data_IF_185504814729
#
_entry.id   IF_185504814729
#
_cell.length_a   1.000
_cell.length_b   1.000
_cell.length_c   1.000
_cell.angle_alpha   90.00
_cell.angle_beta   90.00
_cell.angle_gamma   90.00
#
_symmetry.space_group_name_H-M   'P 1'
#
loop_
_entity.id
_entity.type
_entity.pdbx_description
1 polymer ?
#
# COMPACT_ATOMS: atom_id res chain seq x y z
N UNK A 1 14.45 0.97 18.00
CA UNK A 1 13.84 0.50 16.48
C UNK A 1 15.04 0.38 15.15
N UNK A 2 14.90 -1.13 15.12
CA UNK A 2 15.99 -1.57 14.09
C UNK A 2 16.02 -0.53 12.89
N UNK A 3 17.13 -0.29 12.19
CA UNK A 3 17.06 0.78 10.92
C UNK A 3 16.70 -0.24 9.76
N UNK A 4 16.11 0.66 8.84
CA UNK A 4 15.19 0.32 7.37
C UNK A 4 16.36 -0.70 6.95
N UNK A 5 16.51 -1.38 6.28
CA UNK A 5 17.01 -2.46 5.20
C UNK A 5 17.86 -1.38 4.09
N UNK A 6 18.99 -1.80 3.76
CA UNK A 6 19.86 -0.37 3.29
C UNK A 6 18.98 -0.07 1.59
N UNK A 7 18.75 -0.77 1.03
CA UNK A 7 17.93 -1.09 -0.33
C UNK A 7 16.79 -0.08 -0.27
N UNK A 8 15.79 -0.42 1.29
CA UNK A 8 14.99 0.93 1.34
C UNK A 8 15.48 2.23 1.70
N UNK A 9 16.42 2.11 2.17
CA UNK A 9 16.90 3.77 2.33
C UNK A 9 17.61 4.40 1.81
N UNK A 10 18.00 3.24 0.60
CA UNK A 10 18.26 3.95 -0.61
C UNK A 10 17.60 4.51 -1.60
N UNK A 11 16.84 3.70 -1.69
CA UNK A 11 15.19 3.86 -2.33
C UNK A 11 14.55 5.64 -2.23
N UNK A 12 13.92 5.64 -0.96
CA UNK A 12 13.88 7.02 -0.11
C UNK A 12 14.86 8.01 -0.51
N UNK A 13 16.04 8.13 -0.02
CA UNK A 13 17.08 8.54 -0.46
C UNK A 13 17.03 9.43 -1.90
N UNK A 14 16.67 8.41 -2.80
CA UNK A 14 16.63 8.45 -4.39
C UNK A 14 15.57 9.42 -4.59
N UNK A 15 14.22 8.74 -4.10
CA UNK A 15 13.47 9.59 -4.54
C UNK A 15 13.15 11.17 -3.90
N UNK A 16 13.55 10.83 -2.56
CA UNK A 16 13.51 12.25 -1.56
C UNK A 16 14.82 13.68 -2.66
N UNK A 17 15.62 13.16 -3.66
CA UNK A 17 16.59 14.33 -4.37
C UNK A 17 15.22 14.17 -5.75
N UNK A 18 15.18 13.21 -5.88
CA UNK A 18 14.62 13.26 -8.09
C UNK A 18 13.01 14.60 -7.15
N UNK A 19 12.31 14.34 -6.29
CA UNK A 19 11.12 14.71 -5.91
C UNK A 19 11.49 16.24 -4.61
N UNK A 20 12.37 16.69 -5.25
CA UNK A 20 12.60 18.04 -4.05
C UNK A 20 12.47 17.87 -2.55
N UNK A 21 12.32 16.94 -2.31
CA UNK A 21 11.40 16.87 -0.82
C UNK A 21 12.17 18.02 0.39
N UNK A 22 11.42 18.14 1.29
CA UNK A 22 11.82 18.95 2.31
C UNK A 22 11.90 17.99 3.00
N UNK A 23 12.73 18.32 4.11
CA UNK A 23 13.59 17.94 5.47
C UNK A 23 12.34 17.15 6.39
N UNK A 24 11.16 18.10 6.29
CA UNK A 24 9.94 17.46 7.31
C UNK A 24 9.15 16.51 6.02
N UNK A 25 8.97 17.15 4.98
CA UNK A 25 8.67 15.31 4.31
C UNK A 25 9.46 14.24 3.98
N UNK A 26 10.85 14.22 4.39
CA UNK A 26 11.76 13.18 4.90
C UNK A 26 11.48 12.73 6.00
N UNK A 27 10.97 13.37 7.06
CA UNK A 27 10.71 12.61 8.38
C UNK A 27 9.57 12.45 8.37
N UNK A 28 8.38 13.05 7.77
CA UNK A 28 7.05 12.52 7.86
C UNK A 28 6.93 11.28 6.74
N UNK A 29 7.82 10.90 5.66
CA UNK A 29 7.29 9.48 5.22
C UNK A 29 8.46 8.51 6.13
N UNK A 30 9.67 8.99 6.40
CA UNK A 30 9.91 8.06 7.18
C UNK A 30 9.04 7.70 8.42
N UNK A 31 8.39 8.63 8.89
CA UNK A 31 8.17 8.04 10.09
C UNK A 31 6.37 7.36 10.00
N UNK A 32 5.86 7.13 8.76
CA UNK A 32 5.14 6.53 7.94
C UNK A 32 5.48 5.20 7.41
N UNK A 33 6.47 4.64 6.92
CA UNK A 33 7.78 3.60 6.73
C UNK A 33 7.47 3.01 8.11
N UNK A 34 7.76 3.79 8.80
CA UNK A 34 8.37 2.66 10.27
C UNK A 34 7.28 2.77 10.86
N UNK A 35 5.95 3.18 10.92
CA UNK A 35 4.50 2.74 11.25
C UNK A 35 4.06 1.16 10.35
N UNK A 36 3.89 1.72 9.31
CA UNK A 36 3.73 0.62 8.17
C UNK A 36 4.31 -0.63 8.42
N UNK A 37 5.76 -0.55 8.76
CA UNK A 37 6.82 -1.56 9.16
C UNK A 37 5.87 -2.36 10.60
N UNK A 38 6.05 -1.46 11.25
CA UNK A 38 5.15 -1.95 12.39
C UNK A 38 3.85 -2.57 12.40
N UNK A 39 2.86 -2.34 11.46
CA UNK A 39 1.27 -2.97 11.43
C UNK A 39 1.48 -4.20 10.27
N UNK A 40 2.72 -3.85 9.53
CA UNK A 40 2.53 -5.10 8.77
C UNK A 40 3.29 -6.54 9.53
N UNK A 41 3.95 -6.08 10.22
CA UNK A 41 4.85 -7.46 11.29
C UNK A 41 3.97 -7.71 12.57
N UNK A 42 3.01 -6.62 12.80
CA UNK A 42 2.39 -6.97 14.01
C UNK A 42 0.73 -8.06 13.88
N UNK A 43 0.67 -8.52 14.86
CA UNK A 43 -0.88 -9.41 14.55
C UNK A 43 -2.34 -8.96 14.82
N UNK A 44 -1.66 -8.00 14.79
CA UNK A 44 -2.97 -7.00 14.87
C UNK A 44 -4.29 -7.81 13.59
N UNK A 45 -5.71 -7.11 14.26
CA UNK A 45 -6.50 -7.88 13.41
C UNK A 45 -6.54 -7.49 11.78
N UNK A 46 -7.03 -7.63 10.73
CA UNK A 46 -6.61 -7.89 9.81
C UNK A 46 -7.85 -7.68 8.27
N UNK A 47 -8.04 -7.03 7.31
CA UNK A 47 -9.19 -6.91 6.74
C UNK A 47 -8.85 -6.62 4.95
N UNK A 48 -9.39 -7.19 4.15
CA UNK A 48 -9.16 -7.38 2.81
C UNK A 48 -10.38 -6.82 1.86
N UNK A 49 -9.98 -6.21 0.52
CA UNK A 49 -10.84 -5.48 0.09
C UNK A 49 -10.86 -5.04 -1.53
N UNK A 50 -11.07 -5.63 -2.15
CA UNK A 50 -10.95 -4.61 -3.76
C UNK A 50 -11.95 -3.55 -4.36
N UNK A 51 -12.08 -2.73 -5.28
CA UNK A 51 -12.27 -1.90 -5.61
C UNK A 51 -11.83 -1.54 -7.07
N UNK A 52 -12.87 -2.21 -8.08
CA UNK A 52 -12.31 -1.51 -9.78
C UNK A 52 -12.67 0.10 -9.31
N UNK A 53 -11.86 0.69 -9.80
CA UNK A 53 -11.93 1.93 -9.73
C UNK A 53 -12.31 2.91 -11.42
N UNK A 54 -12.87 3.69 -11.58
CA UNK A 54 -13.15 4.54 -12.73
C UNK A 54 -12.50 4.29 -13.86
N UNK A 55 -11.06 4.44 -13.74
CA UNK A 55 -9.71 4.57 -14.53
C UNK A 55 -9.20 3.27 -14.77
N UNK A 56 -10.12 2.29 -14.61
CA UNK A 56 -10.17 0.59 -15.07
C UNK A 56 -8.90 0.62 -14.33
N UNK A 57 -8.41 0.50 -13.48
CA UNK A 57 -7.53 -0.16 -12.00
C UNK A 57 -8.57 -1.22 -11.29
N UNK A 58 -7.63 -2.39 -11.43
CA UNK A 58 -8.19 -2.77 -10.00
C UNK A 58 -7.62 -2.80 -8.99
N UNK A 59 -8.19 -2.12 -7.66
CA UNK A 59 -7.07 -2.21 -6.97
C UNK A 59 -7.66 -3.34 -5.54
N UNK A 60 -6.50 -3.82 -5.16
CA UNK A 60 -6.50 -4.94 -3.92
C UNK A 60 -6.02 -3.86 -2.91
N UNK A 61 -6.53 -4.36 -1.47
CA UNK A 61 -6.24 -3.47 -0.30
C UNK A 61 -6.04 -4.07 0.81
N UNK A 62 -4.96 -4.71 1.83
CA UNK A 62 -4.80 -4.81 2.61
C UNK A 62 -4.85 -4.07 4.11
N UNK A 63 -5.64 -3.98 4.87
CA UNK A 63 -5.44 -3.20 6.13
C UNK A 63 -5.85 -3.78 7.47
N UNK A 64 -4.56 -2.78 8.60
CA UNK A 64 -4.73 -3.36 9.86
C UNK A 64 -5.45 -2.96 10.87
N UNK A 65 -6.23 -3.25 11.62
CA UNK A 65 -6.94 -2.49 12.61
C UNK A 65 -6.11 -1.72 13.95
N UNK A 66 -6.02 -0.32 14.07
CA UNK A 66 -5.02 0.55 14.64
C UNK A 66 -5.58 1.57 14.94
N UNK A 67 -5.17 2.04 16.23
CA UNK A 67 -5.79 3.44 16.50
C UNK A 67 -7.65 3.52 16.59
N UNK A 68 -8.63 2.83 16.32
CA UNK A 68 -10.11 2.33 15.91
C UNK A 68 -10.33 2.98 14.56
N UNK A 69 -9.28 2.75 13.58
CA UNK A 69 -9.40 2.61 11.97
C UNK A 69 -8.66 2.16 11.33
N UNK A 70 -9.07 1.05 10.30
CA UNK A 70 -8.56 0.73 9.87
C UNK A 70 -7.28 0.98 8.39
N UNK A 71 -6.35 1.17 8.68
CA UNK A 71 -4.62 1.19 8.55
C UNK A 71 -4.63 0.66 6.85
N UNK A 72 -4.50 1.12 5.93
CA UNK A 72 -3.83 0.58 4.53
C UNK A 72 -2.02 0.19 4.70
N UNK A 73 -2.17 -1.15 4.98
CA UNK A 73 -0.50 -1.26 4.76
C UNK A 73 -0.15 -2.10 3.55
N UNK A 74 -0.66 -2.72 2.42
CA UNK A 74 -0.42 -3.19 1.35
C UNK A 74 -1.62 -2.78 0.41
N UNK A 75 -1.33 -2.33 -0.95
CA UNK A 75 -2.05 -1.86 -1.63
C UNK A 75 -1.47 -2.07 -2.87
N UNK A 76 -2.35 -2.79 -4.27
CA UNK A 76 -2.09 -3.38 -5.50
C UNK A 76 -2.92 -3.28 -6.44
N UNK A 77 -2.41 -2.09 -7.37
CA UNK A 77 -3.41 -1.67 -8.51
C UNK A 77 -2.85 -2.81 -9.69
N UNK A 78 -3.76 -3.47 -10.39
CA UNK A 78 -3.37 -3.75 -11.40
C UNK A 78 -4.87 -3.28 -12.80
N UNK A 79 -3.50 -2.36 -13.86
CA UNK A 79 -4.65 -1.55 -14.75
C UNK A 79 -4.68 -2.62 -15.93
N UNK A 80 -5.97 -2.05 -16.54
CA UNK A 80 -6.60 -2.71 -18.39
C UNK A 80 -5.51 -3.17 -19.00
N UNK A 81 -4.25 -2.71 -19.04
CA UNK A 81 -2.91 -3.15 -19.93
C UNK A 81 -2.06 -4.27 -19.14
N UNK A 82 -2.48 -4.34 -18.01
CA UNK A 82 -1.40 -5.40 -17.38
C UNK A 82 -0.31 -4.75 -16.61
N UNK A 83 -0.21 -3.48 -16.76
CA UNK A 83 0.32 -2.21 -15.56
C UNK A 83 0.29 -2.92 -13.84
N UNK A 84 1.35 -3.13 -12.96
CA UNK A 84 1.46 -3.17 -12.07
C UNK A 84 1.80 -2.29 -11.01
N UNK A 85 0.88 -1.97 -9.83
CA UNK A 85 1.38 -0.77 -8.92
C UNK A 85 1.89 -1.49 -7.78
N UNK A 86 2.54 -1.84 -6.90
CA UNK A 86 2.55 -2.34 -5.52
C UNK A 86 3.02 -1.39 -4.31
N UNK A 87 2.32 -1.13 -3.27
CA UNK A 87 2.64 -0.30 -2.45
C UNK A 87 2.52 -0.81 -1.13
N UNK A 88 3.52 -0.52 -0.47
CA UNK A 88 3.80 -1.23 1.06
C UNK A 88 5.13 -0.65 1.77
N UNK A 89 5.25 -0.97 2.88
CA UNK A 89 6.10 0.13 3.99
C UNK A 89 8.01 0.40 2.95
N UNK A 90 8.48 -0.73 1.98
CA UNK A 90 9.87 -0.76 1.38
C UNK A 90 9.34 0.40 0.26
N UNK A 91 8.27 0.80 -0.24
CA UNK A 91 7.70 1.41 -1.10
C UNK A 91 6.17 2.04 -1.41
N UNK A 92 5.85 3.26 -0.08
CA UNK A 92 4.95 3.56 0.20
C UNK A 92 4.65 4.61 -0.79
N UNK A 93 5.37 5.05 -1.52
CA UNK A 93 5.34 6.10 -2.87
C UNK A 93 6.09 6.22 -3.50
N UNK A 94 5.99 6.56 -5.03
CA UNK A 94 6.85 6.74 -5.90
C UNK A 94 6.52 7.64 -6.63
N UNK A 95 6.81 7.88 -7.86
CA UNK A 95 6.18 8.66 -8.73
C UNK A 95 5.35 8.55 -9.36
N UNK A 96 3.92 7.62 -9.91
CA UNK A 96 3.08 7.48 -10.14
C UNK A 96 1.86 7.63 -8.61
N UNK A 97 2.41 7.30 -8.01
CA UNK A 97 1.60 7.49 -6.40
C UNK A 97 2.06 7.39 -5.33
N UNK A 98 0.82 6.81 -4.38
CA UNK A 98 0.96 6.37 -2.74
C UNK A 98 0.30 5.05 -2.69
N UNK A 99 0.65 4.75 -1.44
CA UNK A 99 0.05 4.09 -0.10
C UNK A 99 -0.71 4.92 0.02
N UNK A 100 -2.25 4.32 -0.17
CA UNK A 100 -3.57 5.57 0.80
C UNK A 100 -3.13 6.45 2.27
N UNK A 101 -3.69 7.17 2.18
CA UNK A 101 -3.42 7.98 3.24
C UNK A 101 -4.69 7.97 4.33
N UNK A 102 -6.01 7.40 3.22
CA UNK A 102 -7.11 7.38 4.30
C UNK A 102 -7.40 6.03 4.79
N UNK A 103 -7.94 5.79 5.89
CA UNK A 103 -8.68 5.04 6.36
C UNK A 103 -9.37 4.19 5.70
N UNK A 104 -9.32 2.67 5.27
CA UNK A 104 -9.91 1.78 4.86
C UNK A 104 -11.42 1.65 5.37
N UNK A 105 -12.87 2.59 4.25
CA UNK A 105 -14.25 2.26 4.67
C UNK A 105 -14.30 1.94 3.91
N UNK A 106 -14.83 -0.17 4.35
CA UNK A 106 -15.08 -0.62 3.20
C UNK A 106 -16.72 -0.46 2.83
N UNK A 107 -17.32 0.54 3.93
CA UNK A 107 -18.82 0.34 3.42
C UNK A 107 -18.91 1.68 2.52
N UNK A 108 -17.69 2.44 3.15
CA UNK A 108 -18.24 4.19 1.89
C UNK A 108 -17.40 4.15 0.52
N UNK A 109 -16.63 2.87 0.23
CA UNK A 109 -15.55 2.63 -0.97
C UNK A 109 -16.35 1.82 -1.62
N UNK A 110 -17.45 1.34 -0.89
CA UNK A 110 -17.93 0.20 -1.84
C UNK A 110 -17.49 -1.02 -1.97
N UNK A 111 -16.60 -1.96 -1.03
CA UNK A 111 -15.38 -2.51 -1.61
C UNK A 111 -15.65 -4.26 -1.31
N UNK A 112 -15.58 -5.00 -2.51
CA UNK A 112 -16.22 -5.92 -2.73
C UNK A 112 -15.03 -7.07 -1.65
N UNK A 113 -15.63 -7.69 -0.51
CA UNK A 113 -14.68 -8.64 0.13
C UNK A 113 -13.70 -9.95 -0.48
N UNK A 114 -12.33 -9.43 -0.29
CA UNK A 114 -11.38 -10.31 -0.45
C UNK A 114 -10.95 -11.06 0.28
N UNK A 115 -10.68 -12.80 -0.22
CA UNK A 115 -9.81 -13.48 0.85
C UNK A 115 -8.38 -12.84 1.35
N UNK A 116 -7.91 -13.52 2.29
CA UNK A 116 -6.41 -13.35 2.58
C UNK A 116 -5.45 -14.14 1.30
N UNK A 117 -6.32 -14.97 0.83
CA UNK A 117 -5.57 -16.37 -0.10
C UNK A 117 -5.26 -15.39 -1.55
N UNK A 118 -6.96 -15.13 -2.14
CA UNK A 118 -7.08 -14.42 -3.08
C UNK A 118 -6.27 -13.12 -3.08
N UNK A 119 -5.50 -12.19 -2.07
CA UNK A 119 -4.84 -10.70 -2.36
C UNK A 119 -3.43 -11.58 -2.32
N UNK A 120 -3.02 -12.01 -1.54
CA UNK A 120 -1.71 -12.73 -1.67
C UNK A 120 -1.50 -13.50 -2.87
N UNK A 121 -1.88 -14.41 -3.69
CA UNK A 121 -2.19 -14.75 -4.60
C UNK A 121 -2.03 -13.82 -5.83
N UNK A 122 -2.83 -12.68 -6.02
CA UNK A 122 -2.83 -11.78 -6.94
C UNK A 122 -1.17 -10.83 -6.99
N UNK A 123 -0.92 -10.41 -5.22
CA UNK A 123 0.03 -9.97 -4.86
C UNK A 123 1.36 -10.48 -5.48
N UNK A 124 1.75 -11.98 -5.23
CA UNK A 124 2.83 -12.50 -5.83
C UNK A 124 2.84 -13.12 -7.46
N UNK A 125 1.73 -13.07 -7.78
CA UNK A 125 1.61 -13.61 -9.41
C UNK A 125 0.22 -12.93 -10.35
N UNK A 126 1.06 -11.51 -10.61
CA UNK A 126 -0.32 -10.66 -10.95
C UNK A 126 -0.58 -10.72 -12.50
N UNK A 127 -1.38 -11.62 -12.40
CA UNK A 127 -1.92 -12.33 -13.76
C UNK A 127 -3.97 -12.27 -13.37
N UNK A 128 -4.11 -11.44 -12.41
CA UNK A 128 -5.89 -11.53 -11.83
C UNK A 128 -6.20 -10.30 -12.15
N UNK A 129 -7.85 -10.25 -12.42
CA UNK A 129 -8.21 -9.84 -12.72
C UNK A 129 -9.84 -9.79 -11.81
N UNK A 130 -10.67 -8.59 -11.39
CA UNK A 130 -11.77 -8.56 -10.67
C UNK A 130 -12.34 -9.03 -11.62
N UNK A 131 -12.57 -9.17 -12.79
CA UNK A 131 -13.71 -8.95 -14.02
C UNK A 131 -13.63 -10.39 -14.69
N UNK A 132 -12.13 -10.96 -14.18
CA UNK A 132 -12.08 -12.19 -14.95
C UNK A 132 -13.02 -13.88 -14.50
#
# INVERSE_FOLDING_TARGET
MSSLPDDVQAYYTDLAQRRDWSYETIVAVRTTVDLVRELDRGTAPRTFGALAADDGTDWLFEAVWHEREWVVVRQLGVGEDGEITRYWWQRIEDDEGMLTDKALDRAAWGLRELSRDDFYTAWDEPGWSLTA
#
